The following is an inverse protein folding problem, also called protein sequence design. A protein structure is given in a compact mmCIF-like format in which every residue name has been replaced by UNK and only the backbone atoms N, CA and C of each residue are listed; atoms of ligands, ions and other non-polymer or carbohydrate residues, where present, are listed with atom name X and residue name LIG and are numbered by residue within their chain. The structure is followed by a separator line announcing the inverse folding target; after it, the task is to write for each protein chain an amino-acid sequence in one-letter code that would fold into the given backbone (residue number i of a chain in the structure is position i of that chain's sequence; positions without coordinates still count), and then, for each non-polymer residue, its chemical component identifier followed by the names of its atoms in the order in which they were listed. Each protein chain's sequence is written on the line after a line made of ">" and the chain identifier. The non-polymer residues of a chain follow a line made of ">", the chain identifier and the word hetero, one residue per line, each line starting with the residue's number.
data_IF_171558263523
#
_entry.id   IF_171558263523
#
_cell.length_a   1.000
_cell.length_b   1.000
_cell.length_c   1.000
_cell.angle_alpha   90.00
_cell.angle_beta   90.00
_cell.angle_gamma   90.00
#
_symmetry.space_group_name_H-M   'P 1'
#
loop_
_entity.id
_entity.type
_entity.pdbx_description
1 polymer ?
#
# COMPACT_ATOMS: atom_id res chain seq x y z
N UNK A 1 -4.91 -5.05 1.57
CA UNK A 1 -3.81 -4.73 1.96
C UNK A 1 -2.63 -4.19 1.41
N UNK A 2 -2.19 -5.37 0.56
CA UNK A 2 -0.85 -5.47 0.24
C UNK A 2 -0.74 -4.47 -1.58
N UNK A 3 -2.11 -4.09 -2.03
CA UNK A 3 -2.18 -2.98 -2.93
C UNK A 3 -1.73 -1.71 -1.96
N UNK A 4 -2.38 -1.53 -0.84
CA UNK A 4 -2.01 -0.12 -0.08
C UNK A 4 -0.72 0.06 0.13
N UNK A 5 -0.26 -1.20 0.37
CA UNK A 5 1.28 -1.06 0.69
C UNK A 5 1.66 -0.34 -0.90
N UNK A 6 1.99 -1.28 -1.69
CA UNK A 6 2.29 -0.93 -2.57
C UNK A 6 2.30 0.74 -3.44
N UNK A 7 0.73 1.33 -3.27
CA UNK A 7 0.47 2.31 -3.42
C UNK A 7 1.45 3.59 -2.33
N UNK A 8 1.92 3.31 -1.54
CA UNK A 8 2.29 4.31 -0.50
C UNK A 8 3.72 4.37 -0.44
N UNK A 9 4.33 2.58 -0.36
CA UNK A 9 6.15 3.04 -0.20
C UNK A 9 6.48 2.36 -1.53
N UNK A 10 5.98 1.87 -2.51
CA UNK A 10 6.88 1.72 -3.49
C UNK A 10 6.38 2.75 -4.70
N UNK A 11 4.82 3.07 -4.60
CA UNK A 11 4.27 3.80 -5.67
C UNK A 11 4.63 5.49 -5.26
N UNK A 12 4.15 6.44 -4.31
CA UNK A 12 4.13 7.37 -4.04
C UNK A 12 5.69 7.93 -3.13
N UNK A 13 6.14 6.54 -2.13
CA UNK A 13 7.59 7.40 -1.91
C UNK A 13 8.78 7.24 -2.78
N UNK A 14 8.67 6.46 -3.66
CA UNK A 14 9.58 5.98 -4.86
C UNK A 14 9.37 6.64 -6.21
N UNK A 15 8.39 6.87 -6.26
CA UNK A 15 7.79 7.32 -7.77
C UNK A 15 8.21 6.02 -9.14
N UNK A 16 8.33 5.09 -8.35
CA UNK A 16 7.77 3.98 -9.09
C UNK A 16 6.67 3.32 -9.63
N UNK A 17 6.13 2.52 -10.81
CA UNK A 17 5.49 1.61 -11.43
C UNK A 17 4.55 1.22 -10.67
N UNK A 18 3.37 0.50 -10.76
CA UNK A 18 2.68 -0.28 -9.76
C UNK A 18 3.41 -1.52 -10.55
N UNK A 19 3.34 -2.83 -9.78
CA UNK A 19 4.01 -4.11 -10.21
C UNK A 19 2.70 -4.90 -10.39
N UNK A 20 3.14 -6.14 -10.82
CA UNK A 20 1.87 -7.18 -11.00
C UNK A 20 1.26 -7.41 -9.72
N UNK A 21 0.33 -7.50 -9.60
CA UNK A 21 -0.89 -7.99 -10.67
C UNK A 21 -1.58 -6.30 -10.94
N UNK A 22 -1.22 -4.97 -10.14
CA UNK A 22 -1.90 -4.14 -10.09
C UNK A 22 -1.60 -3.32 -11.54
N UNK A 23 -0.57 -3.19 -12.16
CA UNK A 23 -0.34 -2.46 -13.18
C UNK A 23 -0.79 -3.21 -14.76
N UNK A 24 -1.82 -4.50 -14.38
CA UNK A 24 -2.15 -4.78 -15.77
C UNK A 24 -3.73 -4.55 -15.60
N UNK A 25 -4.07 -3.80 -14.60
CA UNK A 25 -6.05 -3.74 -13.76
C UNK A 25 -6.55 -2.34 -15.03
N UNK A 26 -7.42 -2.26 -15.47
CA UNK A 26 -7.65 -1.41 -15.93
C UNK A 26 -8.84 -0.69 -15.12
N UNK A 27 -8.91 0.18 -13.92
CA UNK A 27 -8.98 0.57 -12.90
C UNK A 27 -10.30 1.42 -13.02
N UNK A 28 -10.24 2.34 -14.42
CA UNK A 28 -11.18 2.61 -15.31
C UNK A 28 -12.62 2.18 -15.33
N UNK A 29 -12.38 0.64 -15.39
CA UNK A 29 -13.51 -0.31 -15.79
C UNK A 29 -13.86 -1.00 -14.49
N UNK A 30 -12.82 -1.42 -13.78
CA UNK A 30 -13.34 -1.82 -12.31
C UNK A 30 -12.38 -1.37 -11.14
N UNK A 31 -13.17 -0.23 -10.24
CA UNK A 31 -12.49 0.66 -9.15
C UNK A 31 -12.16 -0.34 -7.94
N UNK A 32 -12.85 -1.10 -7.97
CA UNK A 32 -12.74 -2.04 -6.89
C UNK A 32 -12.02 -3.63 -6.91
N UNK A 33 -11.21 -3.45 -7.77
CA UNK A 33 -10.71 -4.58 -8.15
C UNK A 33 -10.04 -5.82 -7.51
N UNK A 34 -9.09 -4.79 -6.97
CA UNK A 34 -8.25 -5.42 -5.28
C UNK A 34 -9.52 -6.14 -4.60
N UNK A 35 -10.60 -5.79 -4.72
CA UNK A 35 -11.53 -6.22 -3.61
C UNK A 35 -12.68 -7.79 -4.42
N UNK A 36 -12.78 -7.38 -5.83
CA UNK A 36 -13.16 -8.53 -6.49
C UNK A 36 -12.81 -9.36 -6.97
N UNK A 37 -11.20 -9.09 -7.28
CA UNK A 37 -10.34 -10.21 -7.81
C UNK A 37 -9.99 -10.89 -6.02
N UNK A 38 -9.67 -10.74 -5.12
CA UNK A 38 -9.68 -11.13 -3.42
C UNK A 38 -10.78 -12.62 -3.56
N UNK A 39 -11.88 -12.35 -3.69
CA UNK A 39 -13.18 -13.20 -3.74
C UNK A 39 -13.00 -14.40 -5.03
N UNK A 40 -12.22 -14.46 -5.80
CA UNK A 40 -11.48 -15.10 -7.03
C UNK A 40 -10.41 -15.93 -6.20
N UNK A 41 -9.20 -15.59 -5.38
CA UNK A 41 -8.19 -15.98 -4.75
C UNK A 41 -7.65 -17.01 -4.12
N UNK A 42 -7.27 -17.51 -4.02
CA UNK A 42 -6.94 -18.27 -3.00
C UNK A 42 -6.31 -17.93 -1.24
N UNK A 43 -7.04 -18.26 0.00
CA UNK A 43 -6.10 -17.35 1.00
C UNK A 43 -4.78 -18.08 0.56
N UNK A 44 -3.95 -18.97 0.11
CA UNK A 44 -2.48 -18.75 0.16
C UNK A 44 -2.28 -17.81 -0.39
N UNK A 45 -2.77 -17.36 -2.08
CA UNK A 45 -2.09 -16.20 -2.76
C UNK A 45 -1.77 -15.46 -2.42
N UNK A 46 -3.03 -14.82 -2.24
CA UNK A 46 -3.55 -13.88 -1.23
C UNK A 46 -2.75 -13.24 -0.38
N UNK A 47 -2.47 -14.37 0.37
CA UNK A 47 -1.24 -13.85 1.63
C UNK A 47 -0.15 -14.00 1.27
N UNK A 48 0.07 -14.71 0.08
CA UNK A 48 1.81 -14.60 -0.57
C UNK A 48 2.05 -13.10 -1.27
N UNK A 49 0.95 -12.61 -1.93
CA UNK A 49 0.63 -11.43 -2.17
C UNK A 49 0.57 -10.38 -1.22
N UNK A 50 0.40 -10.17 -0.30
CA UNK A 50 0.67 -9.31 1.05
C UNK A 50 1.92 -9.27 1.76
N UNK A 51 2.27 -10.42 1.50
CA UNK A 51 3.70 -11.16 2.37
C UNK A 51 4.67 -10.28 1.54
N UNK A 52 4.65 -10.63 0.40
CA UNK A 52 5.55 -9.71 -0.79
C UNK A 52 5.52 -8.11 -1.08
N UNK A 53 4.36 -7.92 -0.74
CA UNK A 53 3.94 -6.53 -0.54
C UNK A 53 4.93 -5.57 0.68
N UNK A 54 4.65 -6.30 1.82
CA UNK A 54 5.38 -5.50 3.10
C UNK A 54 6.49 -6.05 2.69
N UNK A 55 7.00 -7.32 2.35
CA UNK A 55 8.92 -7.45 2.31
C UNK A 55 9.43 -6.16 1.42
N UNK A 56 9.01 -5.54 0.77
CA UNK A 56 9.13 -5.01 -0.12
C UNK A 56 8.87 -3.38 0.27
N UNK A 57 8.16 -2.88 1.09
CA UNK A 57 7.94 -1.68 2.07
C UNK A 57 8.84 -1.79 2.74
N UNK A 58 9.14 -2.85 3.42
CA UNK A 58 10.38 -2.90 4.73
C UNK A 58 11.54 -2.37 3.74
N UNK A 59 11.87 -3.15 2.97
CA UNK A 59 12.86 -2.73 2.15
C UNK A 59 13.11 -1.51 1.43
N UNK A 60 12.39 -0.63 1.38
CA UNK A 60 12.05 0.64 0.50
C UNK A 60 12.41 1.92 1.76
N UNK A 61 11.58 1.11 2.89
CA UNK A 61 11.39 2.06 4.10
C UNK A 61 13.34 1.91 4.71
N UNK A 62 13.60 0.92 4.71
CA UNK A 62 15.07 0.80 5.33
C UNK A 62 16.01 1.16 4.71
N UNK A 63 15.73 1.88 3.44
CA UNK A 63 16.48 2.57 2.42
C UNK A 63 16.60 3.79 2.86
N UNK A 64 15.50 4.34 2.82
CA UNK A 64 14.93 5.84 3.26
C UNK A 64 16.15 6.14 4.72
N UNK A 65 15.64 5.18 5.91
CA UNK A 65 16.11 5.22 7.04
C UNK A 65 17.57 5.31 7.26
N UNK A 66 18.31 4.62 6.19
CA UNK A 66 19.65 4.86 6.06
C UNK A 66 20.68 5.73 6.28
N UNK A 67 19.55 6.68 4.74
CA UNK A 67 19.83 7.68 4.23
C UNK A 67 19.54 8.73 4.90
N UNK A 68 18.41 9.40 5.02
CA UNK A 68 17.54 10.61 5.63
C UNK A 68 16.78 10.30 6.14
N UNK A 69 15.95 9.46 6.92
CA UNK A 69 15.58 9.22 7.83
C UNK A 69 13.97 9.91 7.55
N UNK A 70 13.10 9.74 9.20
CA UNK A 70 11.53 10.03 8.37
C UNK A 70 11.39 11.35 8.01
N UNK A 71 11.67 12.26 7.65
CA UNK A 71 11.58 13.71 7.21
C UNK A 71 11.93 13.60 6.08
N UNK A 72 12.16 12.26 5.30
CA UNK A 72 12.51 12.35 3.26
C UNK A 72 11.28 12.34 2.97
N UNK A 73 10.97 13.10 2.19
CA UNK A 73 9.63 13.53 1.44
C UNK A 73 9.40 12.64 0.52
N UNK A 74 8.25 11.96 0.19
CA UNK A 74 7.85 11.16 -0.76
C UNK A 74 8.39 11.85 -2.25
N UNK A 75 8.56 11.27 -3.41
CA UNK A 75 8.76 11.66 -4.74
C UNK A 75 7.51 12.01 -5.43
N UNK A 76 6.70 11.86 -5.45
CA UNK A 76 5.46 12.13 -5.89
C UNK A 76 4.33 13.26 -5.12
N UNK A 77 3.79 14.01 -5.32
CA UNK A 77 3.00 15.18 -4.81
C UNK A 77 1.89 15.30 -5.37
N UNK A 78 1.18 15.54 -4.50
CA UNK A 78 -0.21 15.88 -4.45
C UNK A 78 -0.60 17.00 -5.41
N UNK A 79 -1.77 17.81 -5.54
CA UNK A 79 -1.92 18.46 -6.54
C UNK A 79 -1.72 20.11 -6.30
N UNK A 80 -1.59 20.14 -5.19
CA UNK A 80 -1.46 21.14 -4.19
C UNK A 80 0.32 21.44 -4.32
N UNK A 81 1.02 20.39 -4.60
CA UNK A 81 2.65 20.74 -4.78
C UNK A 81 3.04 20.09 -3.34
N UNK A 82 2.65 19.60 -2.75
CA UNK A 82 2.96 19.36 -1.36
C UNK A 82 3.42 17.81 -1.39
N UNK A 83 4.73 17.19 -0.68
CA UNK A 83 4.65 15.86 -0.64
C UNK A 83 4.45 15.05 1.00
N UNK A 84 3.67 13.82 0.95
CA UNK A 84 3.95 13.87 2.50
C UNK A 84 5.47 12.90 2.51
N UNK A 85 5.82 13.01 3.45
CA UNK A 85 6.77 12.69 4.03
C UNK A 85 6.77 11.11 4.75
N UNK A 86 8.15 10.22 5.04
CA UNK A 86 7.70 8.59 5.61
C UNK A 86 7.52 8.59 6.68
N UNK A 87 7.54 9.60 7.82
CA UNK A 87 6.48 9.71 8.70
C UNK A 87 5.14 9.77 8.55
N UNK A 88 4.73 10.76 7.62
CA UNK A 88 3.44 10.23 7.37
C UNK A 88 2.78 9.24 6.64
N UNK A 89 3.71 8.70 5.93
CA UNK A 89 3.01 7.68 5.24
C UNK A 89 2.64 6.35 6.67
N UNK A 90 3.91 6.69 7.25
CA UNK A 90 4.15 5.55 8.76
C UNK A 90 2.84 5.54 8.89
N UNK A 91 2.75 6.77 9.23
CA UNK A 91 1.03 7.05 10.20
C UNK A 91 -0.03 6.97 9.80
N UNK A 92 0.30 6.91 7.97
CA UNK A 92 -1.30 6.68 7.79
C UNK A 92 -1.38 5.13 7.93
N UNK A 93 -0.17 4.60 7.33
CA UNK A 93 -0.80 2.91 7.37
C UNK A 93 -0.91 2.40 8.60
N UNK A 94 -0.30 2.56 9.95
CA UNK A 94 -1.07 2.17 10.78
C UNK A 94 -2.73 2.72 11.14
N UNK A 95 -2.99 3.99 10.58
CA UNK A 95 -4.37 4.40 10.31
C UNK A 95 -5.39 3.11 9.21
N UNK A 96 -4.94 3.15 8.27
CA UNK A 96 -5.30 1.86 7.57
C UNK A 96 -5.38 0.60 8.14
N UNK A 97 -4.44 0.29 8.59
CA UNK A 97 -4.97 -1.41 9.50
C UNK A 97 -5.76 -1.31 10.15
N UNK A 98 -5.43 -0.67 10.97
CA UNK A 98 -6.64 -0.35 12.05
C UNK A 98 -7.94 -0.29 11.53
N UNK A 99 -8.37 0.71 10.98
CA UNK A 99 -9.59 0.83 9.74
C UNK A 99 -9.90 -0.23 9.04
N UNK A 100 -9.44 -1.23 8.69
CA UNK A 100 -9.31 -2.39 7.77
C UNK A 100 -9.96 -3.44 9.18
N UNK A 101 -8.96 -3.63 9.73
CA UNK A 101 -8.97 -4.47 11.04
C UNK A 101 -10.03 -4.33 11.58
N UNK A 102 -10.85 -2.94 12.28
CA UNK A 102 -12.16 -2.80 12.31
C UNK A 102 -13.35 -3.64 12.08
N UNK A 103 -13.36 -2.98 10.40
CA UNK A 103 -13.73 -3.86 9.30
C UNK A 103 -14.03 -5.09 9.57
N UNK A 104 -13.11 -5.95 9.48
CA UNK A 104 -12.70 -7.29 9.87
C UNK A 104 -13.91 -7.64 10.88
N UNK A 105 -13.27 -7.34 11.97
CA UNK A 105 -14.12 -7.42 13.60
C UNK A 105 -15.42 -7.12 12.98
N UNK A 106 -16.33 -6.36 12.63
CA UNK A 106 -17.56 -5.81 12.24
C UNK A 106 -17.99 -6.96 11.87
N UNK A 107 -17.64 -7.37 10.79
CA UNK A 107 -17.95 -8.36 9.74
C UNK A 107 -18.24 -9.96 10.49
N UNK A 108 -16.91 -10.20 11.61
CA UNK A 108 -16.93 -11.56 12.08
C UNK A 108 -17.95 -11.39 13.12
N UNK A 109 -18.32 -10.64 13.91
CA UNK A 109 -19.21 -10.44 14.24
C UNK A 109 -20.58 -10.38 13.82
N UNK A 110 -21.18 -9.99 12.98
CA UNK A 110 -22.50 -9.95 11.99
C UNK A 110 -22.78 -11.75 12.10
#
# INVERSE_FOLDING_TARGET
>A
MAYVENHWFSDWLFDREKISPWNEVDWSKDRDWDWNSAAQDSPEKLFALWHGACDLSRSLVASVLSSAGLDQLAKRKWPDGNSPSLRWILVHMIEEYARHNGHADLIRES
#
